data_IF_881320559264
#
_entry.id   IF_881320559264
#
_cell.length_a   1.000
_cell.length_b   1.000
_cell.length_c   1.000
_cell.angle_alpha   90.00
_cell.angle_beta   90.00
_cell.angle_gamma   90.00
#
_symmetry.space_group_name_H-M   'P 1'
#
loop_
_entity.id
_entity.type
_entity.pdbx_description
1 polymer ?
#
# COMPACT_ATOMS: atom_id res chain seq x y z
N UNK A 1 -20.20 28.67 57.76
CA UNK A 1 -19.56 28.29 56.01
C UNK A 1 -20.22 26.67 55.51
N UNK A 2 -21.76 27.17 55.57
CA UNK A 2 -22.30 26.03 54.66
C UNK A 2 -22.40 25.63 53.23
N UNK A 3 -21.29 26.17 52.63
CA UNK A 3 -21.01 25.08 51.19
C UNK A 3 -19.49 24.19 51.22
N UNK A 4 -19.19 24.32 52.26
CA UNK A 4 -18.16 23.72 52.17
C UNK A 4 -17.80 22.19 51.63
N UNK A 5 -19.19 21.83 51.86
CA UNK A 5 -19.41 20.05 51.51
C UNK A 5 -19.16 19.99 50.16
N UNK A 6 -20.27 20.95 49.77
CA UNK A 6 -20.56 21.44 48.04
C UNK A 6 -19.19 21.91 47.29
N UNK A 7 -18.61 22.54 47.92
CA UNK A 7 -17.20 23.03 47.30
C UNK A 7 -15.89 22.18 47.17
N UNK A 8 -15.92 21.13 48.34
CA UNK A 8 -15.58 19.66 48.70
C UNK A 8 -16.16 19.45 47.26
N UNK A 9 -17.35 18.71 47.28
CA UNK A 9 -17.65 17.72 46.14
C UNK A 9 -17.38 17.90 45.03
N UNK A 10 -17.76 19.09 44.92
CA UNK A 10 -17.43 19.61 43.40
C UNK A 10 -15.47 19.92 42.69
N UNK A 11 -14.63 20.39 43.76
CA UNK A 11 -13.38 19.82 43.46
C UNK A 11 -13.13 18.34 43.12
N UNK A 12 -13.36 17.74 44.15
CA UNK A 12 -13.35 16.37 44.11
C UNK A 12 -13.90 15.75 42.38
N UNK A 13 -15.35 16.03 42.63
CA UNK A 13 -15.68 15.24 40.86
C UNK A 13 -14.99 15.98 39.84
N UNK A 14 -14.35 17.55 39.62
CA UNK A 14 -13.37 18.24 39.03
C UNK A 14 -12.19 16.86 38.79
N UNK A 15 -11.44 16.55 39.66
CA UNK A 15 -10.14 15.93 39.91
C UNK A 15 -11.02 14.51 39.47
N UNK A 16 -11.57 13.92 39.96
CA UNK A 16 -11.79 12.68 39.18
C UNK A 16 -12.14 12.50 37.77
N UNK A 17 -13.13 12.95 37.40
CA UNK A 17 -12.96 13.37 35.93
C UNK A 17 -11.97 13.68 35.14
N UNK A 18 -11.16 14.68 35.38
CA UNK A 18 -9.75 15.08 34.84
C UNK A 18 -8.93 13.39 35.11
N UNK A 19 -9.02 12.72 36.50
CA UNK A 19 -8.37 11.70 36.37
C UNK A 19 -8.58 10.36 35.34
N UNK A 20 -9.74 10.47 35.25
CA UNK A 20 -10.74 9.15 34.82
C UNK A 20 -10.11 9.58 32.99
N UNK A 21 -10.73 10.46 32.64
CA UNK A 21 -10.36 10.95 31.58
C UNK A 21 -8.65 11.14 30.82
N UNK A 22 -8.05 11.25 31.74
CA UNK A 22 -6.86 11.70 31.45
C UNK A 22 -5.87 10.08 31.77
N UNK A 23 -6.44 10.00 32.95
CA UNK A 23 -5.03 8.58 33.00
C UNK A 23 -5.50 7.06 33.53
N UNK A 24 -7.03 6.84 33.68
CA UNK A 24 -7.63 5.72 33.75
C UNK A 24 -8.47 5.31 32.47
N UNK A 25 -8.72 5.98 31.76
CA UNK A 25 -9.43 5.69 30.35
C UNK A 25 -8.25 5.47 29.23
N UNK A 26 -7.07 6.15 29.03
CA UNK A 26 -5.85 5.64 28.44
C UNK A 26 -5.16 4.76 28.85
N UNK A 27 -5.20 4.46 30.00
CA UNK A 27 -4.27 3.16 30.31
C UNK A 27 -5.11 1.89 30.42
N UNK A 28 -6.60 1.92 30.85
CA UNK A 28 -7.55 0.63 30.35
C UNK A 28 -7.11 0.50 28.56
N UNK A 29 -7.46 1.86 27.81
CA UNK A 29 -7.38 1.05 26.63
C UNK A 29 -5.89 0.71 25.80
N UNK A 30 -4.94 0.87 25.67
CA UNK A 30 -3.66 0.78 25.83
C UNK A 30 -2.53 0.01 26.63
N UNK A 31 -3.06 0.29 28.14
CA UNK A 31 -1.78 -0.46 28.72
C UNK A 31 -1.68 -1.78 28.64
N UNK A 32 -2.52 -2.72 27.97
CA UNK A 32 -2.63 -4.21 27.97
C UNK A 32 -1.93 -4.84 26.36
N UNK A 33 -1.99 -3.15 25.65
CA UNK A 33 -1.44 -3.88 24.19
C UNK A 33 -0.10 -4.95 24.18
N UNK A 34 -0.49 -5.39 23.49
CA UNK A 34 0.21 -6.60 23.07
C UNK A 34 0.85 -6.59 21.76
N UNK A 35 2.32 -7.04 21.05
CA UNK A 35 2.77 -7.14 19.98
C UNK A 35 1.68 -7.94 19.25
N UNK A 36 1.62 -7.62 17.82
CA UNK A 36 0.79 -7.99 16.85
C UNK A 36 1.40 -8.91 15.47
N UNK A 37 1.01 -10.20 15.44
CA UNK A 37 0.78 -10.43 13.92
C UNK A 37 1.17 -9.55 12.80
N UNK A 38 2.01 -9.08 11.91
CA UNK A 38 2.22 -8.17 10.84
C UNK A 38 1.74 -9.14 9.78
N UNK A 39 0.52 -8.61 9.23
CA UNK A 39 -0.12 -9.28 7.96
C UNK A 39 0.70 -9.35 6.36
N UNK A 40 1.73 -8.96 6.69
CA UNK A 40 3.09 -8.94 5.49
C UNK A 40 4.14 -9.86 5.95
N UNK A 41 4.25 -9.82 7.08
CA UNK A 41 5.44 -10.94 7.30
C UNK A 41 5.37 -11.88 7.91
N UNK A 42 4.40 -12.22 8.55
CA UNK A 42 4.05 -12.83 9.72
C UNK A 42 4.55 -13.12 10.94
N UNK A 43 5.75 -12.29 10.86
CA UNK A 43 6.38 -11.74 12.45
C UNK A 43 5.89 -10.52 13.43
N UNK A 44 5.82 -11.12 14.57
CA UNK A 44 5.52 -10.17 15.96
C UNK A 44 5.94 -9.04 15.71
N UNK A 45 4.96 -7.78 15.99
CA UNK A 45 5.67 -5.87 15.44
C UNK A 45 5.00 -5.50 16.63
N UNK A 46 5.30 -4.34 17.24
CA UNK A 46 6.30 -3.92 17.23
C UNK A 46 7.64 -5.41 17.75
N UNK A 47 8.92 -5.59 17.36
CA UNK A 47 10.07 -6.26 18.08
C UNK A 47 10.89 -5.38 18.92
N UNK A 48 10.71 -5.56 20.06
CA UNK A 48 12.07 -5.02 21.24
C UNK A 48 13.12 -4.71 20.72
N UNK A 49 13.60 -3.44 21.20
CA UNK A 49 14.95 -2.85 20.31
C UNK A 49 16.12 -3.42 20.80
N UNK A 50 17.23 -3.89 19.95
CA UNK A 50 18.54 -4.99 20.63
C UNK A 50 18.81 -3.52 21.50
N UNK A 51 19.97 -3.79 22.64
CA UNK A 51 21.03 -2.92 23.24
C UNK A 51 21.41 -2.13 23.17
N UNK A 52 22.36 -1.85 21.87
CA UNK A 52 23.41 -0.79 21.07
C UNK A 52 21.63 0.30 20.71
N UNK A 53 20.73 -0.23 20.57
CA UNK A 53 20.01 0.53 19.71
C UNK A 53 18.77 1.30 20.50
N UNK A 54 18.60 0.69 21.84
CA UNK A 54 18.16 1.12 23.20
C UNK A 54 19.18 2.43 23.69
N UNK A 55 20.35 2.17 23.66
CA UNK A 55 21.65 3.33 24.43
C UNK A 55 21.81 4.22 22.87
N UNK A 56 21.18 4.17 21.97
CA UNK A 56 21.11 5.14 20.35
C UNK A 56 20.03 5.86 20.62
N UNK A 57 18.96 5.15 21.46
CA UNK A 57 17.48 6.29 21.54
C UNK A 57 17.99 7.03 22.46
N UNK A 58 18.92 6.60 23.53
CA UNK A 58 19.43 7.92 24.54
C UNK A 58 20.26 9.26 23.89
N UNK A 59 21.26 8.40 22.66
CA UNK A 59 21.88 9.33 22.05
C UNK A 59 21.02 10.48 21.48
N UNK A 60 20.38 9.84 20.46
CA UNK A 60 19.47 10.69 19.96
C UNK A 60 18.37 11.54 20.55
N UNK A 61 17.96 11.48 21.46
CA UNK A 61 17.25 12.37 22.96
C UNK A 61 18.51 13.09 23.15
N UNK A 62 19.80 13.02 23.39
CA UNK A 62 21.09 13.74 24.11
C UNK A 62 21.62 15.22 22.72
N UNK A 63 21.10 14.39 21.34
CA UNK A 63 21.37 15.46 20.63
C UNK A 63 20.23 16.12 20.22
N UNK A 64 19.19 15.91 20.58
CA UNK A 64 18.17 16.97 20.21
C UNK A 64 17.62 16.31 19.25
N UNK A 65 17.63 15.33 18.46
CA UNK A 65 17.22 15.02 16.60
C UNK A 65 15.67 15.66 16.66
N UNK A 66 15.03 14.74 17.60
CA UNK A 66 13.24 15.05 17.78
C UNK A 66 13.02 16.34 17.63
N UNK A 67 13.60 17.64 17.95
CA UNK A 67 13.66 18.59 17.23
C UNK A 67 12.94 19.24 16.38
N UNK A 68 14.04 18.69 15.21
CA UNK A 68 13.91 19.12 13.65
C UNK A 68 13.30 17.96 13.13
N UNK A 69 12.99 16.86 13.45
CA UNK A 69 12.82 14.97 13.19
C UNK A 69 11.65 14.55 13.78
N UNK A 70 10.94 14.20 13.30
CA UNK A 70 9.49 13.33 13.94
C UNK A 70 9.69 12.10 13.56
N UNK A 71 9.07 11.12 14.74
CA UNK A 71 8.94 9.50 14.34
C UNK A 71 7.48 9.15 14.51
N UNK A 72 6.19 10.02 13.37
CA UNK A 72 4.34 10.15 13.60
C UNK A 72 4.76 10.08 11.80
N UNK A 73 4.60 8.82 10.90
CA UNK A 73 4.03 9.39 9.72
C UNK A 73 2.59 9.54 10.12
N UNK A 74 1.78 11.21 9.59
CA UNK A 74 0.59 11.18 9.46
C UNK A 74 -0.30 10.45 8.04
N UNK A 75 -1.64 10.55 8.43
CA UNK A 75 -2.24 10.60 7.46
C UNK A 75 -3.60 11.20 7.30
N UNK A 76 -3.68 12.10 6.00
CA UNK A 76 -4.48 13.26 5.85
C UNK A 76 -5.46 12.82 5.05
N UNK A 77 -5.58 11.61 3.70
CA UNK A 77 -6.64 11.69 2.80
C UNK A 77 -6.57 9.95 2.72
N UNK A 78 -7.51 9.96 2.39
CA UNK A 78 -7.93 8.31 2.34
C UNK A 78 -7.95 8.36 0.44
N UNK A 79 -8.06 7.38 -0.63
CA UNK A 79 -8.32 7.35 -1.71
C UNK A 79 -8.91 6.13 -1.94
N UNK A 80 -9.61 5.31 -3.05
CA UNK A 80 -10.10 4.08 -3.39
C UNK A 80 -9.69 3.87 -4.72
N UNK A 81 -9.29 2.64 -4.88
CA UNK A 81 -9.07 1.71 -5.74
C UNK A 81 -10.76 0.95 -5.99
N UNK A 82 -10.72 0.83 -7.29
CA UNK A 82 -11.42 0.25 -7.96
C UNK A 82 -11.12 -0.87 -9.05
N UNK A 83 -11.55 -2.38 -8.32
CA UNK A 83 -11.41 -3.26 -9.32
C UNK A 83 -12.48 -3.57 -9.67
N UNK A 84 -12.46 -4.20 -11.06
CA UNK A 84 -13.63 -5.02 -11.46
C UNK A 84 -13.15 -6.87 -11.43
N UNK A 85 -14.13 -7.60 -10.73
CA UNK A 85 -14.12 -9.18 -10.31
C UNK A 85 -14.83 -9.67 -10.98
N UNK A 86 -16.24 -9.39 -11.86
CA UNK A 86 -17.02 -9.97 -12.68
C UNK A 86 -17.83 -9.14 -13.69
N UNK A 87 -18.07 -9.48 -14.75
CA UNK A 87 -18.43 -8.50 -15.65
C UNK A 87 -20.27 -8.43 -15.61
N UNK A 88 -20.97 -9.60 -15.08
CA UNK A 88 -21.96 -9.90 -14.99
C UNK A 88 -23.06 -10.39 -16.10
N UNK A 89 -24.34 -10.51 -15.55
CA UNK A 89 -25.40 -10.72 -16.70
C UNK A 89 -25.38 -10.03 -17.89
N UNK A 90 -25.28 -8.41 -17.79
CA UNK A 90 -25.34 -7.22 -18.85
C UNK A 90 -23.82 -6.75 -19.16
N UNK A 91 -23.28 -7.23 -20.44
CA UNK A 91 -22.09 -6.53 -20.60
C UNK A 91 -22.30 -5.27 -21.17
N UNK A 92 -23.18 -5.69 -22.08
CA UNK A 92 -23.48 -4.57 -22.41
C UNK A 92 -24.20 -2.93 -21.72
N UNK A 93 -24.47 -2.99 -21.00
CA UNK A 93 -24.70 -1.86 -19.93
C UNK A 93 -23.05 -0.98 -19.07
N UNK A 94 -22.60 -2.61 -19.17
CA UNK A 94 -20.99 -2.55 -18.30
C UNK A 94 -20.01 -1.59 -18.90
N UNK A 95 -20.01 -2.06 -20.25
CA UNK A 95 -19.50 -1.56 -21.54
C UNK A 95 -19.29 0.08 -21.74
N UNK A 96 -20.51 0.83 -21.38
CA UNK A 96 -20.94 1.94 -21.24
C UNK A 96 -19.92 2.66 -20.32
N UNK A 97 -20.63 1.99 -19.39
CA UNK A 97 -20.17 2.88 -17.61
C UNK A 97 -18.48 2.99 -17.78
N UNK A 98 -17.45 1.65 -18.43
CA UNK A 98 -16.35 1.28 -18.45
C UNK A 98 -15.72 2.64 -19.78
N UNK A 99 -16.75 3.22 -20.66
CA UNK A 99 -16.13 3.90 -21.69
C UNK A 99 -16.21 5.49 -20.98
N UNK A 100 -16.97 5.57 -20.58
CA UNK A 100 -18.18 6.89 -20.36
C UNK A 100 -17.77 7.53 -19.00
N UNK A 101 -17.56 6.74 -17.80
CA UNK A 101 -16.94 6.88 -16.37
C UNK A 101 -14.90 6.72 -16.24
N UNK A 102 -14.67 5.80 -16.32
CA UNK A 102 -13.25 4.96 -15.98
C UNK A 102 -12.09 5.15 -16.62
N UNK A 103 -12.32 4.32 -17.97
CA UNK A 103 -10.99 3.78 -18.70
C UNK A 103 -11.27 3.80 -20.09
N UNK A 104 -10.90 4.92 -21.07
CA UNK A 104 -11.11 4.55 -22.03
C UNK A 104 -10.40 3.62 -23.28
N UNK A 105 -9.12 3.80 -22.56
CA UNK A 105 -8.25 2.71 -22.90
C UNK A 105 -8.32 1.14 -22.75
N UNK A 106 -9.03 0.61 -21.46
CA UNK A 106 -9.66 -0.47 -21.42
C UNK A 106 -10.60 -0.90 -22.23
N UNK A 107 -11.23 -0.17 -22.62
CA UNK A 107 -12.36 -0.64 -23.42
C UNK A 107 -11.94 -0.33 -24.31
N UNK A 108 -10.78 0.56 -25.11
CA UNK A 108 -10.09 0.05 -26.05
C UNK A 108 -9.11 -1.02 -26.59
N UNK A 109 -8.99 -1.67 -25.10
CA UNK A 109 -8.20 -2.82 -25.76
C UNK A 109 -8.72 -4.10 -25.70
N UNK A 110 -9.78 -4.52 -24.96
CA UNK A 110 -11.35 -5.15 -24.84
C UNK A 110 -11.63 -5.07 -26.45
N UNK A 111 -12.14 -3.61 -27.17
CA UNK A 111 -12.58 -3.90 -28.15
C UNK A 111 -11.32 -4.42 -29.22
N UNK A 112 -10.33 -4.22 -29.19
CA UNK A 112 -9.19 -4.87 -30.12
C UNK A 112 -9.00 -5.97 -30.15
N UNK A 113 -9.40 -6.86 -28.70
CA UNK A 113 -9.29 -8.20 -27.95
C UNK A 113 -10.61 -8.94 -29.41
N UNK A 114 -11.95 -8.16 -29.01
CA UNK A 114 -13.01 -8.80 -29.50
C UNK A 114 -12.58 -8.51 -31.31
N UNK A 115 -11.58 -8.13 -31.79
CA UNK A 115 -11.26 -8.00 -33.20
C UNK A 115 -10.26 -8.62 -33.49
N UNK A 116 -10.09 -9.57 -32.94
CA UNK A 116 -9.10 -11.00 -32.16
C UNK A 116 -10.16 -11.92 -33.25
N UNK A 117 -11.40 -12.00 -32.80
CA UNK A 117 -12.84 -13.26 -32.68
C UNK A 117 -13.59 -13.00 -33.93
N UNK A 118 -13.37 -12.32 -34.42
CA UNK A 118 -13.91 -12.29 -36.27
C UNK A 118 -14.35 -13.68 -36.43
N UNK A 119 -15.53 -13.90 -36.83
CA UNK A 119 -16.26 -12.56 -37.35
C UNK A 119 -17.16 -12.23 -36.30
N UNK A 120 -17.48 -10.81 -36.33
CA UNK A 120 -18.87 -10.49 -35.43
C UNK A 120 -19.81 -9.58 -36.23
N UNK A 121 -20.89 -10.30 -35.43
CA UNK A 121 -21.97 -9.77 -36.06
C UNK A 121 -22.66 -8.70 -35.33
N UNK A 122 -23.32 -7.43 -35.53
CA UNK A 122 -23.76 -6.38 -35.07
C UNK A 122 -25.48 -6.42 -35.60
N UNK A 123 -26.52 -6.44 -34.72
CA UNK A 123 -27.67 -7.13 -34.81
C UNK A 123 -28.72 -5.21 -34.84
N UNK A 124 -29.96 -5.30 -35.94
CA UNK A 124 -30.60 -4.32 -34.94
C UNK A 124 -30.76 -3.02 -35.69
N UNK A 125 -30.14 -2.70 -36.70
CA UNK A 125 -29.64 -1.26 -37.17
C UNK A 125 -30.63 -0.89 -38.26
N UNK A 126 -31.02 0.35 -38.07
CA UNK A 126 -31.63 1.11 -38.95
C UNK A 126 -30.54 1.29 -40.06
N UNK A 127 -31.18 1.49 -41.42
CA UNK A 127 -30.71 1.40 -43.19
C UNK A 127 -29.75 2.23 -42.89
N UNK A 128 -30.14 4.15 -42.66
CA UNK A 128 -29.59 5.05 -42.41
C UNK A 128 -27.86 4.85 -41.64
N UNK A 129 -28.30 4.47 -40.32
CA UNK A 129 -26.96 3.68 -39.56
C UNK A 129 -26.38 2.73 -39.86
N UNK A 130 -26.65 1.69 -40.67
CA UNK A 130 -25.78 0.36 -41.02
C UNK A 130 -25.07 1.16 -42.38
N UNK A 131 -25.70 2.05 -43.40
CA UNK A 131 -25.15 2.49 -44.75
C UNK A 131 -23.87 3.75 -43.61
N UNK A 132 -24.49 4.14 -42.63
CA UNK A 132 -22.83 5.24 -42.41
C UNK A 132 -22.44 4.28 -41.23
N UNK A 133 -22.24 3.16 -40.48
CA UNK A 133 -21.07 2.28 -39.76
C UNK A 133 -20.65 1.84 -40.76
N UNK A 134 -21.29 1.33 -41.57
CA UNK A 134 -20.67 0.25 -42.79
C UNK A 134 -19.25 1.29 -43.63
N UNK A 135 -19.84 2.72 -44.00
CA UNK A 135 -18.85 3.48 -44.57
C UNK A 135 -17.57 3.71 -43.74
N UNK A 136 -17.31 4.07 -42.24
CA UNK A 136 -16.98 4.77 -41.08
C UNK A 136 -15.64 3.21 -40.63
N UNK A 137 -16.25 2.06 -40.84
CA UNK A 137 -15.68 0.56 -41.04
C UNK A 137 -14.54 0.56 -42.08
N UNK A 138 -15.35 0.18 -43.37
CA UNK A 138 -14.55 0.20 -44.09
C UNK A 138 -13.29 1.53 -44.22
N UNK A 139 -13.81 2.91 -44.14
CA UNK A 139 -12.52 4.29 -43.94
C UNK A 139 -11.47 3.51 -43.10
N UNK A 140 -11.73 2.94 -42.13
CA UNK A 140 -10.96 2.26 -40.72
C UNK A 140 -9.96 1.28 -41.42
N UNK A 141 -10.31 0.74 -42.54
CA UNK A 141 -9.84 0.00 -43.23
C UNK A 141 -10.24 -2.03 -42.68
N UNK A 142 -11.67 -2.02 -42.31
CA UNK A 142 -12.24 -2.88 -41.76
C UNK A 142 -13.02 -3.95 -43.19
N UNK A 143 -12.98 -5.29 -43.21
CA UNK A 143 -13.72 -5.96 -44.42
C UNK A 143 -15.71 -5.95 -43.58
N UNK A 144 -15.80 -6.03 -44.65
CA UNK A 144 -17.54 -6.32 -43.72
C UNK A 144 -18.73 -6.41 -44.81
N UNK A 145 -19.37 -7.44 -44.20
CA UNK A 145 -21.18 -7.93 -45.07
C UNK A 145 -21.76 -7.31 -44.51
N UNK A 146 -22.69 -6.62 -45.25
CA UNK A 146 -23.73 -6.54 -44.74
C UNK A 146 -25.35 -7.28 -45.08
N UNK A 147 -25.86 -7.49 -44.09
CA UNK A 147 -27.20 -8.47 -44.47
C UNK A 147 -28.40 -7.64 -43.99
N UNK A 148 -29.74 -7.40 -44.86
CA UNK A 148 -30.82 -7.17 -44.45
C UNK A 148 -31.58 -8.58 -43.56
N UNK A 149 -31.93 -8.03 -42.54
CA UNK A 149 -32.95 -8.92 -41.83
C UNK A 149 -34.49 -8.32 -42.24
N UNK A 150 -34.76 -8.92 -42.53
CA UNK A 150 -36.41 -8.33 -42.68
C UNK A 150 -37.15 -9.28 -41.10
N UNK A 151 -38.14 -8.12 -40.96
CA UNK A 151 -38.32 -8.58 -39.59
C UNK A 151 -39.39 -9.17 -39.80
N UNK A 152 -39.55 -10.56 -39.10
CA UNK A 152 -40.89 -11.23 -39.30
C UNK A 152 -42.24 -10.71 -38.97
N UNK A 153 -43.30 -10.68 -39.79
CA UNK A 153 -44.26 -10.02 -39.38
C UNK A 153 -45.37 -10.40 -38.11
N UNK A 154 -44.41 -9.58 -37.26
CA UNK A 154 -45.59 -9.49 -36.08
C UNK A 154 -46.96 -9.72 -36.27
N UNK A 155 -47.73 -10.89 -35.79
CA UNK A 155 -49.09 -11.11 -35.99
C UNK A 155 -50.34 -9.95 -35.76
N UNK A 156 -50.65 -9.63 -36.45
CA UNK A 156 -51.26 -8.21 -36.40
C UNK A 156 -53.01 -8.81 -36.12
N UNK A 157 -53.95 -8.25 -34.88
CA UNK A 157 -55.03 -8.76 -34.57
C UNK A 157 -55.27 -8.44 -36.08
N UNK A 158 -56.38 -8.84 -36.22
CA UNK A 158 -57.75 -7.99 -37.33
C UNK A 158 -58.12 -7.08 -37.19
N UNK A 159 -57.85 -5.64 -37.84
CA UNK A 159 -58.15 -4.39 -38.29
C UNK A 159 -57.32 -3.22 -37.72
N UNK A 160 -56.14 -3.21 -37.14
CA UNK A 160 -55.00 -2.60 -36.96
C UNK A 160 -54.09 -2.35 -38.51
N UNK A 161 -54.12 -1.08 -39.11
CA UNK A 161 -53.17 -0.73 -40.10
C UNK A 161 -51.97 -0.57 -39.88
N UNK A 162 -51.10 -1.28 -39.23
CA UNK A 162 -49.34 -1.67 -38.87
C UNK A 162 -48.88 -1.21 -40.15
N UNK A 163 -48.01 -0.17 -40.12
CA UNK A 163 -46.94 0.62 -40.71
C UNK A 163 -45.78 -0.88 -41.31
N UNK A 164 -44.77 -0.95 -42.33
CA UNK A 164 -44.64 -1.62 -42.77
C UNK A 164 -43.23 -2.10 -41.93
N UNK A 165 -43.10 -3.36 -42.09
CA UNK A 165 -41.57 -3.79 -41.00
C UNK A 165 -40.75 -2.92 -41.22
N UNK A 166 -40.09 -2.20 -40.59
CA UNK A 166 -39.20 -1.68 -40.76
C UNK A 166 -37.96 -2.47 -40.98
N UNK A 167 -36.72 -2.38 -41.80
CA UNK A 167 -35.83 -3.62 -42.03
C UNK A 167 -34.78 -3.15 -41.09
N UNK A 168 -34.30 -4.21 -40.60
CA UNK A 168 -33.71 -4.45 -39.57
C UNK A 168 -32.20 -4.67 -40.20
N UNK A 169 -31.01 -3.80 -39.79
CA UNK A 169 -29.66 -4.32 -41.01
C UNK A 169 -28.97 -5.03 -39.96
N UNK A 170 -27.95 -6.24 -39.98
CA UNK A 170 -27.22 -6.83 -39.67
C UNK A 170 -25.28 -6.54 -40.34
N UNK A 171 -24.78 -5.64 -39.75
CA UNK A 171 -23.20 -5.98 -40.20
C UNK A 171 -21.97 -6.79 -39.48
N UNK A 172 -22.10 -7.46 -40.79
CA UNK A 172 -21.03 -8.43 -40.24
C UNK A 172 -19.76 -8.18 -40.36
N UNK A 173 -18.29 -8.07 -39.03
CA UNK A 173 -17.34 -7.38 -40.00
C UNK A 173 -16.19 -9.02 -39.64
N UNK A 174 -15.81 -9.07 -41.01
CA UNK A 174 -15.21 -10.25 -41.34
C UNK A 174 -13.37 -10.56 -41.14
N UNK A 175 -12.80 -9.09 -41.35
CA UNK A 175 -11.26 -8.90 -41.20
C UNK A 175 -11.26 -7.11 -40.49
N UNK A 176 -10.97 -6.77 -39.78
CA UNK A 176 -10.01 -5.90 -39.40
C UNK A 176 -9.31 -4.91 -39.69
N UNK A 177 -8.68 -5.38 -40.94
CA UNK A 177 -7.49 -4.75 -41.79
C UNK A 177 -6.43 -4.47 -41.23
N UNK A 178 -5.01 -3.62 -41.54
CA UNK A 178 -4.08 -3.57 -40.58
C UNK A 178 -4.31 -1.91 -39.64
N UNK A 179 -5.64 -1.51 -39.51
CA UNK A 179 -5.63 -0.48 -38.49
C UNK A 179 -6.22 -0.90 -37.42
N UNK A 180 -6.33 -1.68 -36.95
CA UNK A 180 -7.05 -2.01 -35.86
C UNK A 180 -7.11 -1.41 -34.59
N UNK A 181 -6.76 -0.45 -34.18
CA UNK A 181 -7.06 0.54 -33.52
C UNK A 181 -8.41 1.22 -33.71
N UNK A 182 -8.10 1.63 -34.68
CA UNK A 182 -9.34 2.74 -35.54
C UNK A 182 -10.90 2.26 -35.39
N UNK A 183 -10.57 0.79 -35.50
CA UNK A 183 -11.95 0.01 -36.26
C UNK A 183 -12.09 -0.26 -34.62
N UNK A 184 -11.52 -0.56 -33.91
CA UNK A 184 -12.03 -0.42 -32.28
C UNK A 184 -12.08 0.51 -32.04
N UNK A 185 -12.14 1.97 -32.25
CA UNK A 185 -12.74 3.16 -31.39
C UNK A 185 -14.16 3.71 -31.85
N UNK A 186 -14.17 3.10 -33.58
CA UNK A 186 -15.41 2.69 -34.16
C UNK A 186 -16.58 1.91 -33.67
N UNK A 187 -15.91 0.78 -33.00
CA UNK A 187 -17.13 -0.25 -32.89
C UNK A 187 -17.08 0.18 -31.28
N UNK A 188 -16.26 1.16 -30.30
CA UNK A 188 -16.62 1.08 -29.10
C UNK A 188 -18.01 2.46 -29.10
N UNK A 189 -18.10 3.54 -30.29
CA UNK A 189 -19.01 3.70 -30.41
C UNK A 189 -20.10 3.49 -30.26
N UNK A 190 -20.60 2.41 -31.03
CA UNK A 190 -21.56 1.82 -31.28
C UNK A 190 -22.33 0.83 -30.38
N UNK A 191 -21.10 0.05 -30.02
CA UNK A 191 -21.55 -1.47 -29.56
C UNK A 191 -20.53 -1.36 -28.07
N UNK A 192 -20.42 -0.58 -26.96
CA UNK A 192 -19.92 -0.65 -26.01
C UNK A 192 -19.47 -1.55 -24.95
N UNK A 193 -20.43 -2.64 -25.40
CA UNK A 193 -20.29 -4.12 -24.88
C UNK A 193 -19.17 -5.23 -24.97
N UNK A 194 -17.95 -4.52 -25.79
CA UNK A 194 -16.72 -5.24 -26.30
C UNK A 194 -15.98 -5.32 -24.72
N UNK A 195 -16.28 -4.16 -24.06
CA UNK A 195 -15.44 -4.43 -22.47
C UNK A 195 -15.57 -5.45 -22.05
N UNK A 196 -16.25 -6.52 -22.28
CA UNK A 196 -16.48 -8.28 -21.44
C UNK A 196 -15.33 -8.73 -21.66
N UNK A 197 -14.39 -8.73 -22.64
CA UNK A 197 -13.40 -9.30 -23.40
C UNK A 197 -11.51 -9.21 -22.09
N UNK A 198 -12.00 -8.26 -20.96
CA UNK A 198 -10.80 -8.34 -20.52
C UNK A 198 -10.54 -9.29 -19.36
N UNK A 199 -9.10 -10.04 -18.92
CA UNK A 199 -9.15 -10.44 -17.85
C UNK A 199 -9.11 -9.91 -17.12
N UNK A 200 -9.66 -10.82 -15.75
CA UNK A 200 -10.46 -10.30 -14.10
C UNK A 200 -9.00 -10.65 -12.97
N UNK A 201 -8.73 -10.53 -12.63
CA UNK A 201 -9.78 -9.44 -11.86
C UNK A 201 -8.41 -7.83 -12.19
N UNK A 202 -9.25 -6.77 -12.81
CA UNK A 202 -8.65 -5.27 -13.18
C UNK A 202 -8.79 -4.26 -12.62
N UNK A 203 -7.84 -3.68 -12.43
CA UNK A 203 -7.94 -2.32 -11.42
C UNK A 203 -8.90 -1.29 -12.76
N UNK A 204 -10.01 -0.80 -12.03
CA UNK A 204 -10.36 -0.04 -13.25
C UNK A 204 -10.20 1.53 -12.96
N UNK A 205 -10.01 2.47 -11.76
CA UNK A 205 -9.94 3.30 -11.56
C UNK A 205 -8.68 3.37 -10.39
N UNK A 206 -7.75 4.56 -10.05
CA UNK A 206 -6.88 4.35 -8.50
C UNK A 206 -7.09 5.44 -8.35
N UNK A 207 -7.01 6.05 -6.94
CA UNK A 207 -7.01 7.09 -6.41
C UNK A 207 -8.37 8.19 -6.46
N UNK A 208 -9.41 7.34 -6.39
CA UNK A 208 -10.81 7.65 -6.24
C UNK A 208 -11.29 8.69 -4.69
N UNK A 209 -12.09 9.37 -5.28
CA UNK A 209 -12.23 10.23 -4.27
C UNK A 209 -13.39 9.15 -3.73
N UNK A 210 -14.00 8.94 -2.27
CA UNK A 210 -15.18 7.90 -1.86
C UNK A 210 -16.45 8.58 -2.53
N UNK A 211 -16.94 9.46 -2.98
CA UNK A 211 -17.89 10.46 -4.03
C UNK A 211 -17.89 9.62 -5.32
N UNK A 212 -16.70 9.95 -5.85
CA UNK A 212 -16.68 9.59 -7.20
C UNK A 212 -16.69 8.01 -7.33
N UNK A 213 -16.53 7.38 -6.32
CA UNK A 213 -16.37 5.54 -6.28
C UNK A 213 -17.64 5.04 -5.96
N UNK A 214 -18.41 6.19 -5.19
CA UNK A 214 -19.60 5.51 -4.83
C UNK A 214 -20.43 5.69 -6.00
N UNK A 215 -19.97 6.84 -6.69
CA UNK A 215 -20.94 6.74 -8.10
C UNK A 215 -20.52 6.21 -8.98
N UNK A 216 -19.41 5.82 -9.34
CA UNK A 216 -18.87 4.47 -10.52
C UNK A 216 -19.15 3.10 -9.99
N UNK A 217 -19.22 3.08 -8.93
CA UNK A 217 -19.63 1.73 -8.28
C UNK A 217 -21.36 1.35 -7.54
N UNK A 218 -21.70 2.30 -8.14
CA UNK A 218 -23.50 1.94 -8.14
C UNK A 218 -23.77 1.93 -9.70
N UNK A 219 -23.13 2.51 -10.77
CA UNK A 219 -23.41 2.39 -12.02
C UNK A 219 -23.02 0.84 -12.14
N UNK A 220 -21.83 0.50 -11.96
CA UNK A 220 -20.95 -0.85 -12.46
C UNK A 220 -21.85 -1.93 -12.04
N UNK A 221 -22.18 -1.78 -10.41
CA UNK A 221 -23.44 -2.96 -9.85
C UNK A 221 -24.76 -2.66 -10.81
N UNK A 222 -25.31 -2.00 -10.70
CA UNK A 222 -26.33 -1.78 -11.48
C UNK A 222 -26.11 -1.93 -12.75
N UNK A 223 -25.19 -2.45 -13.69
CA UNK A 223 -24.99 -2.98 -14.70
C UNK A 223 -24.60 -4.64 -14.26
N UNK A 224 -25.20 -4.91 -13.42
CA UNK A 224 -24.69 -6.17 -12.71
C UNK A 224 -22.76 -6.95 -12.38
N UNK A 225 -22.08 -6.00 -12.53
CA UNK A 225 -20.83 -6.28 -12.56
C UNK A 225 -20.63 -6.31 -10.75
N UNK A 226 -19.80 -7.21 -10.60
CA UNK A 226 -19.19 -7.27 -8.92
C UNK A 226 -17.82 -6.72 -9.50
N UNK A 227 -17.61 -5.91 -8.16
CA UNK A 227 -16.63 -4.81 -8.25
C UNK A 227 -15.69 -5.32 -6.74
N UNK A 228 -14.54 -4.54 -6.65
CA UNK A 228 -13.84 -4.73 -5.12
C UNK A 228 -13.30 -3.47 -5.21
N UNK A 229 -13.66 -3.04 -3.75
CA UNK A 229 -13.06 -1.19 -3.54
C UNK A 229 -11.81 -1.58 -2.41
N UNK A 230 -10.92 -1.33 -3.29
CA UNK A 230 -9.40 -1.22 -1.93
C UNK A 230 -9.33 0.10 -1.37
N UNK A 231 -9.53 0.75 0.02
CA UNK A 231 -9.29 1.65 0.09
C UNK A 231 -7.80 1.97 0.09
N UNK A 232 -7.05 3.25 0.28
CA UNK A 232 -5.54 3.65 0.49
C UNK A 232 -5.37 4.39 1.36
N UNK A 233 -4.86 4.31 2.37
CA UNK A 233 -4.50 6.00 3.25
C UNK A 233 -3.40 6.56 2.87
N UNK A 234 -3.63 7.73 2.65
CA UNK A 234 -2.80 8.36 1.81
C UNK A 234 -2.25 9.89 2.74
N UNK A 235 -1.39 10.91 2.31
CA UNK A 235 -0.95 11.72 3.01
C UNK A 235 0.53 12.06 2.78
N UNK A 236 0.97 13.22 2.97
CA UNK A 236 1.86 13.88 2.25
C UNK A 236 3.16 13.06 2.63
N UNK A 237 3.79 12.08 3.83
CA UNK A 237 4.32 11.76 4.48
C UNK A 237 4.26 9.95 3.77
N UNK A 238 3.26 9.41 3.01
CA UNK A 238 3.19 8.37 2.35
C UNK A 238 3.52 8.90 1.09
N UNK A 239 3.24 9.99 0.51
CA UNK A 239 3.45 10.14 -1.17
C UNK A 239 5.17 10.37 -1.13
N UNK A 240 5.62 11.04 0.36
CA UNK A 240 7.06 11.32 0.18
C UNK A 240 8.26 10.16 0.54
N UNK A 241 7.24 9.03 0.65
CA UNK A 241 7.60 7.61 0.88
C UNK A 241 8.50 7.78 2.20
N UNK A 242 7.93 8.56 3.03
CA UNK A 242 8.65 8.69 4.41
C UNK A 242 8.06 7.17 5.41
N UNK A 243 6.96 6.98 5.39
CA UNK A 243 6.70 5.72 5.98
C UNK A 243 5.66 5.04 4.89
N UNK A 244 4.44 3.64 5.03
CA UNK A 244 4.37 2.81 4.41
C UNK A 244 2.67 2.80 4.92
N UNK A 245 2.56 3.42 6.05
CA UNK A 245 1.40 3.62 6.68
C UNK A 245 1.58 4.79 7.50
N UNK A 246 -0.24 5.21 8.27
CA UNK A 246 0.37 6.23 9.12
C UNK A 246 0.64 5.22 11.15
N UNK A 247 1.27 6.19 11.64
CA UNK A 247 2.13 5.82 12.67
C UNK A 247 0.46 5.10 13.58
N UNK A 248 0.69 4.26 14.68
CA UNK A 248 -0.32 3.78 15.50
C UNK A 248 0.00 3.93 17.17
N UNK A 249 -0.59 3.99 18.02
CA UNK A 249 -0.16 3.74 19.09
C UNK A 249 1.18 2.28 19.94
N UNK A 250 0.62 1.56 18.67
CA UNK A 250 1.39 -0.10 18.84
C UNK A 250 2.77 0.04 18.30
N UNK A 251 3.33 1.23 17.42
CA UNK A 251 4.61 1.73 16.94
C UNK A 251 5.13 1.80 18.32
N UNK A 252 5.28 2.15 19.28
CA UNK A 252 5.59 2.83 20.23
C UNK A 252 5.61 1.88 21.42
N UNK A 253 5.07 0.65 21.73
CA UNK A 253 4.66 -0.63 22.68
C UNK A 253 6.07 -0.60 23.77
N UNK A 254 7.23 -0.51 23.00
CA UNK A 254 8.61 -0.45 23.47
C UNK A 254 9.40 0.44 23.69
N UNK A 255 8.63 2.06 23.41
CA UNK A 255 9.16 3.40 24.06
C UNK A 255 8.75 3.82 25.24
N UNK A 256 9.47 3.64 26.29
CA UNK A 256 9.77 4.21 27.37
C UNK A 256 9.01 5.88 27.52
N UNK A 257 9.68 6.21 26.41
CA UNK A 257 9.52 7.95 26.24
C UNK A 257 9.15 8.17 24.58
N UNK A 258 7.96 8.56 24.06
CA UNK A 258 7.88 8.14 22.53
C UNK A 258 8.29 9.54 21.85
N UNK A 259 9.20 9.49 21.17
CA UNK A 259 9.69 10.58 20.00
C UNK A 259 8.94 10.74 18.88
N UNK A 260 7.66 11.48 19.20
CA UNK A 260 6.62 11.97 17.82
C UNK A 260 7.76 12.77 17.47
N UNK A 261 8.06 13.64 17.42
CA UNK A 261 8.62 14.98 16.70
C UNK A 261 8.44 16.30 17.87
N UNK A 262 9.33 17.35 17.62
CA UNK A 262 8.44 18.66 18.22
C UNK A 262 7.81 19.81 17.29
N UNK A 263 9.04 19.61 15.97
CA UNK A 263 8.74 20.38 14.65
C UNK A 263 9.01 19.49 13.64
N UNK A 264 9.05 19.65 12.54
CA UNK A 264 9.81 19.27 11.09
C UNK A 264 10.04 19.67 10.11
N UNK A 265 11.27 20.11 10.49
CA UNK A 265 12.60 20.55 9.57
C UNK A 265 13.23 19.58 8.49
N UNK A 266 13.54 18.33 9.03
CA UNK A 266 13.61 17.25 8.39
C UNK A 266 12.54 16.31 8.62
N UNK A 267 12.95 15.19 7.21
CA UNK A 267 12.18 14.08 7.24
C UNK A 267 11.86 13.45 8.46
N UNK A 268 10.47 12.91 8.51
CA UNK A 268 9.83 11.72 9.21
C UNK A 268 10.79 10.50 9.91
N UNK A 269 11.44 10.30 10.62
CA UNK A 269 12.32 8.92 10.35
C UNK A 269 11.55 7.75 11.46
N UNK A 270 10.45 7.70 11.71
CA UNK A 270 9.76 6.33 11.76
C UNK A 270 9.96 4.81 10.98
N UNK A 271 10.85 5.15 9.80
CA UNK A 271 10.35 4.32 8.95
C UNK A 271 12.13 4.40 8.31
N UNK A 272 12.74 5.06 8.88
CA UNK A 272 14.25 5.29 8.24
C UNK A 272 15.50 4.14 8.04
N UNK A 273 15.10 2.93 9.03
CA UNK A 273 15.99 1.86 8.69
C UNK A 273 15.57 1.20 8.07
N UNK A 274 14.51 0.84 6.61
CA UNK A 274 13.92 0.35 6.30
C UNK A 274 14.19 1.16 4.47
N UNK A 275 13.99 2.83 4.40
CA UNK A 275 14.64 3.60 3.27
C UNK A 275 16.05 3.88 3.35
N UNK A 276 16.89 3.88 4.54
CA UNK A 276 18.35 3.92 4.41
C UNK A 276 19.08 3.03 5.59
N UNK A 277 19.36 1.88 5.01
CA UNK A 277 19.81 0.62 5.55
C UNK A 277 21.35 0.05 5.64
N UNK A 278 22.10 1.58 5.24
CA UNK A 278 23.62 1.86 5.16
C UNK A 278 24.15 2.39 6.27
N UNK A 279 24.99 1.63 6.98
CA UNK A 279 25.69 2.25 8.10
C UNK A 279 26.82 3.57 7.57
N UNK A 280 27.11 3.04 6.46
CA UNK A 280 27.93 4.29 6.29
C UNK A 280 27.49 5.59 5.49
N UNK A 281 26.23 5.45 4.84
CA UNK A 281 25.32 6.40 4.96
C UNK A 281 25.10 7.25 5.74
N UNK A 282 25.06 6.59 6.94
CA UNK A 282 24.55 7.04 8.33
C UNK A 282 25.10 7.68 8.98
N UNK A 283 26.52 6.88 8.98
CA UNK A 283 27.73 7.94 9.51
C UNK A 283 28.36 8.86 8.60
N UNK A 284 28.11 8.91 7.45
CA UNK A 284 28.27 9.98 6.68
C UNK A 284 27.31 11.29 7.25
N UNK A 285 26.38 10.95 6.94
CA UNK A 285 25.60 12.37 6.99
C UNK A 285 25.05 12.81 9.03
N UNK A 286 25.95 12.07 9.67
CA UNK A 286 25.88 12.34 10.69
C UNK A 286 27.09 13.37 11.21
N UNK A 287 28.35 13.01 10.48
CA UNK A 287 29.82 13.55 10.37
C UNK A 287 29.30 14.78 9.70
N UNK A 288 28.90 15.20 8.74
CA UNK A 288 28.90 16.28 7.80
C UNK A 288 27.42 15.70 6.56
N UNK A 289 25.88 16.10 7.28
CA UNK A 289 24.94 16.30 6.06
C UNK A 289 25.18 16.80 4.65
N UNK A 290 26.04 17.83 4.52
CA UNK A 290 26.10 18.42 2.97
C UNK A 290 27.02 17.27 2.53
N UNK A 291 27.65 16.20 2.74
CA UNK A 291 28.48 15.62 2.35
C UNK A 291 27.58 14.75 1.05
N UNK A 292 26.49 14.12 1.89
CA UNK A 292 25.82 13.07 1.13
C UNK A 292 24.77 13.71 0.20
N UNK A 293 23.99 14.33 0.70
CA UNK A 293 23.20 15.64 0.42
C UNK A 293 23.49 16.22 -0.96
N UNK A 294 24.35 15.95 -1.78
CA UNK A 294 24.12 16.35 -3.15
C UNK A 294 23.08 17.26 -3.98
N UNK A 295 23.45 17.73 -4.56
CA UNK A 295 22.58 18.62 -5.87
C UNK A 295 21.35 17.62 -5.90
N UNK A 296 21.99 16.27 -7.17
CA UNK A 296 20.97 15.45 -7.07
C UNK A 296 19.94 14.88 -6.14
N UNK A 297 20.65 14.40 -4.92
CA UNK A 297 19.45 14.52 -4.33
C UNK A 297 18.63 14.69 -3.49
N UNK A 298 18.54 16.35 -3.39
CA UNK A 298 17.53 17.20 -2.57
C UNK A 298 17.85 18.60 -3.25
N UNK A 299 16.73 17.80 -4.88
CA UNK A 299 16.62 18.86 -5.31
C UNK A 299 17.71 20.57 -5.53
N UNK A 300 18.57 19.87 -5.79
CA UNK A 300 19.76 21.74 -5.56
C UNK A 300 19.84 22.61 -3.66
N UNK A 301 19.33 21.83 -2.79
CA UNK A 301 19.52 22.42 -1.76
C UNK A 301 20.13 21.46 -0.64
N UNK A 302 21.45 22.59 0.08
CA UNK A 302 22.22 21.25 1.15
C UNK A 302 21.44 21.49 2.26
N UNK A 303 21.66 20.29 2.86
CA UNK A 303 20.68 19.74 4.48
C UNK A 303 21.04 21.59 5.20
N UNK A 304 19.90 21.24 5.62
CA UNK A 304 19.84 22.34 7.46
C UNK A 304 20.23 21.88 8.35
N UNK A 305 20.22 20.24 8.29
CA UNK A 305 20.75 19.80 9.68
C UNK A 305 22.22 19.80 9.87
N UNK A 306 22.22 20.38 11.63
CA UNK A 306 23.75 20.41 12.05
C UNK A 306 24.55 19.32 12.18
N UNK A 307 25.89 19.53 11.26
CA UNK A 307 27.17 18.64 11.67
C UNK A 307 26.96 18.17 13.23
N UNK A 308 27.70 16.78 13.24
CA UNK A 308 27.98 16.21 14.66
C UNK A 308 29.35 15.29 14.33
N UNK A 309 30.32 16.23 14.48
CA UNK A 309 31.62 15.68 14.16
C UNK A 309 31.84 15.44 15.61
N UNK A 310 31.21 15.71 16.40
CA UNK A 310 31.89 15.50 18.17
C UNK A 310 31.71 13.94 18.19
N UNK A 311 30.51 13.56 17.65
CA UNK A 311 30.52 12.04 17.76
C UNK A 311 31.61 10.79 17.23
N UNK A 312 32.77 12.04 16.18
CA UNK A 312 33.86 11.17 15.77
C UNK A 312 35.52 11.05 16.24
N UNK A 313 36.43 10.35 15.99
CA UNK A 313 37.66 11.07 16.17
C UNK A 313 38.72 11.10 14.85
N UNK A 314 39.43 12.09 14.65
CA UNK A 314 39.77 11.98 13.36
C UNK A 314 41.46 10.89 13.27
N UNK A 315 41.88 10.00 12.87
CA UNK A 315 42.94 9.47 12.51
C UNK A 315 44.06 9.85 11.42
N UNK A 316 44.97 9.65 11.30
CA UNK A 316 45.74 9.45 9.98
C UNK A 316 45.35 8.20 9.60
N UNK A 317 44.91 8.43 7.88
CA UNK A 317 44.63 6.86 7.33
C UNK A 317 45.37 5.49 7.69
N UNK A 318 44.98 4.89 8.03
CA UNK A 318 45.12 3.62 8.93
C UNK A 318 45.31 2.23 7.73
N UNK A 319 46.56 1.40 7.94
CA UNK A 319 46.66 0.51 7.10
C UNK A 319 45.69 -0.73 7.41
N UNK A 320 45.26 -1.58 6.77
CA UNK A 320 44.55 -3.00 6.44
C UNK A 320 45.05 -3.56 7.74
N UNK A 321 44.58 -3.98 8.71
CA UNK A 321 45.05 -4.56 10.02
C UNK A 321 44.76 -4.02 11.25
N UNK A 322 45.01 -2.50 11.06
CA UNK A 322 45.02 -1.16 12.58
C UNK A 322 43.58 -1.68 13.28
N UNK A 323 42.97 -1.76 14.46
CA UNK A 323 41.72 -1.94 14.86
C UNK A 323 40.70 -0.89 14.78
N UNK A 324 39.63 -1.08 14.41
CA UNK A 324 38.68 -0.01 14.19
C UNK A 324 38.90 0.49 12.36
N UNK A 325 40.22 -0.20 11.78
CA UNK A 325 39.93 0.17 10.55
C UNK A 325 38.97 -0.31 9.22
N UNK A 326 38.14 -1.13 9.69
CA UNK A 326 37.21 -1.73 8.89
C UNK A 326 35.72 -0.47 9.51
N UNK A 327 35.93 0.25 10.62
CA UNK A 327 34.87 1.33 11.34
C UNK A 327 34.93 2.53 10.80
N UNK A 328 35.62 2.77 10.62
CA UNK A 328 36.52 4.28 9.54
C UNK A 328 36.17 4.60 8.26
N UNK A 329 34.90 5.96 8.36
CA UNK A 329 34.80 6.51 6.84
C UNK A 329 35.78 7.05 6.43
N UNK A 330 35.75 6.67 5.05
CA UNK A 330 37.05 7.66 3.88
C UNK A 330 36.54 8.55 3.51
N UNK A 331 36.60 9.63 3.54
CA UNK A 331 36.16 10.74 2.60
C UNK A 331 37.17 11.12 1.64
N UNK A 332 36.55 11.00 0.08
CA UNK A 332 37.51 11.60 -0.78
C UNK A 332 38.58 12.20 -0.91
N UNK A 333 39.40 12.25 -1.07
CA UNK A 333 40.88 13.59 -1.10
C UNK A 333 41.38 13.55 0.26
N UNK A 334 40.67 13.09 1.54
CA UNK A 334 41.42 13.22 2.56
C UNK A 334 42.78 12.19 3.10
N UNK A 335 44.06 12.82 3.86
CA UNK A 335 44.77 11.99 4.27
C UNK A 335 44.51 11.38 5.82
N UNK A 336 43.31 11.92 6.25
CA UNK A 336 42.65 11.11 7.41
C UNK A 336 41.62 10.01 7.48
N UNK A 337 41.38 9.21 8.30
CA UNK A 337 39.83 8.29 8.68
C UNK A 337 39.10 9.07 9.28
N UNK A 338 38.00 9.45 9.50
CA UNK A 338 36.98 9.20 10.42
C UNK A 338 36.22 8.39 10.74
N UNK A 339 36.92 7.67 12.55
CA UNK A 339 36.11 7.11 13.04
C UNK A 339 35.20 7.19 14.14
N UNK A 340 34.21 6.60 14.07
CA UNK A 340 32.35 6.80 15.08
C UNK A 340 32.88 6.26 16.34
N UNK A 341 32.49 7.33 17.10
CA UNK A 341 32.70 6.67 18.68
C UNK A 341 31.47 6.22 18.60
N UNK A 342 31.67 5.37 19.77
CA UNK A 342 30.00 4.00 20.29
C UNK A 342 29.03 5.00 20.28
N UNK A 343 28.70 6.27 20.51
CA UNK A 343 27.81 6.61 20.71
C UNK A 343 27.22 7.02 19.46
N UNK A 344 28.06 7.36 18.22
CA UNK A 344 27.88 7.22 16.66
C UNK A 344 27.16 5.97 16.23
N UNK A 345 27.75 5.22 16.56
CA UNK A 345 27.03 3.50 16.30
C UNK A 345 26.00 3.10 17.03
N UNK A 346 26.19 3.82 18.17
CA UNK A 346 24.60 3.18 18.96
C UNK A 346 23.22 4.09 17.89
N UNK A 347 23.44 5.23 17.96
CA UNK A 347 22.44 6.30 17.18
C UNK A 347 22.62 5.86 15.86
N UNK A 348 23.42 5.29 15.03
CA UNK A 348 22.96 4.35 13.84
C UNK A 348 22.27 2.64 14.08
N UNK A 349 22.63 2.45 14.95
CA UNK A 349 22.15 1.31 15.24
C UNK A 349 20.25 1.68 15.73
N UNK A 350 20.18 2.80 16.24
CA UNK A 350 18.51 3.04 16.65
C UNK A 350 18.64 3.59 15.12
N UNK A 351 18.63 4.57 14.67
CA UNK A 351 18.13 4.82 13.21
C UNK A 351 17.73 3.82 12.27
N UNK A 352 18.26 2.65 12.71
CA UNK A 352 18.23 1.65 11.46
C UNK A 352 17.81 0.57 11.86
N UNK A 353 16.68 0.59 13.29
CA UNK A 353 16.23 -0.20 14.19
C UNK A 353 14.21 0.33 13.76
N UNK A 354 14.20 1.87 13.55
CA UNK A 354 12.96 2.41 12.88
C UNK A 354 12.57 2.12 11.75
N UNK A 355 11.66 0.82 11.60
CA UNK A 355 10.74 0.16 10.55
C UNK A 355 9.82 0.21 11.17
N UNK A 356 9.19 0.99 11.27
CA UNK A 356 7.39 1.23 11.58
C UNK A 356 6.67 0.84 9.71
N UNK A 357 7.33 0.13 9.05
CA UNK A 357 6.60 -0.17 7.70
C UNK A 357 5.84 -1.55 7.41
N UNK A 358 5.77 -2.93 8.89
CA UNK A 358 4.40 -3.73 8.35
C UNK A 358 3.49 -3.10 8.37
N UNK A 359 2.07 -3.99 7.60
CA UNK A 359 0.79 -4.04 7.84
C UNK A 359 0.59 -4.28 9.48
N UNK A 360 -0.10 -3.90 9.70
CA UNK A 360 -0.99 -4.11 10.61
C UNK A 360 -2.85 -4.52 10.87
N UNK A 361 -3.10 -5.30 11.72
CA UNK A 361 -4.69 -5.23 11.25
C UNK A 361 -5.70 -4.47 11.55
N UNK A 362 -5.18 -3.58 12.09
CA UNK A 362 -5.87 -1.83 12.14
C UNK A 362 -6.11 -1.28 10.91
N UNK A 363 -4.50 -1.20 10.53
CA UNK A 363 -4.19 -0.52 9.43
C UNK A 363 -4.18 -1.49 7.77
N UNK A 364 -5.64 -1.47 7.14
CA UNK A 364 -6.01 -2.49 6.19
C UNK A 364 -4.80 -2.22 4.71
N UNK A 365 -3.85 -2.88 4.84
CA UNK A 365 -2.99 -2.96 3.95
C UNK A 365 -3.69 -4.22 3.06
N UNK A 366 -3.78 -3.65 1.70
CA UNK A 366 -4.11 -5.30 1.03
C UNK A 366 -3.55 -6.01 0.36
N UNK A 367 -3.61 -6.95 1.32
CA UNK A 367 -2.41 -8.35 0.81
C UNK A 367 -2.39 -8.16 -1.01
N UNK A 368 -0.80 -8.64 -0.87
CA UNK A 368 -0.74 -8.39 -2.11
C UNK A 368 -1.68 -10.12 -3.00
N UNK A 369 -1.64 -10.09 -4.39
CA UNK A 369 -2.25 -11.58 -4.50
C UNK A 369 -1.34 -12.29 -4.77
N UNK A 370 -1.44 -13.86 -3.90
CA UNK A 370 -0.44 -14.57 -4.26
C UNK A 370 0.35 -15.13 -5.69
N UNK A 371 1.69 -15.32 -5.54
CA UNK A 371 2.30 -15.54 -7.34
C UNK A 371 1.54 -17.09 -7.45
N UNK A 372 0.57 -16.35 -8.46
CA UNK A 372 -0.13 -17.75 -9.06
C UNK A 372 0.91 -19.28 -9.36
N UNK A 373 -0.14 -19.95 -8.43
CA UNK A 373 1.12 -21.05 -8.62
C UNK A 373 1.23 -21.59 -9.77
N UNK A 374 2.39 -22.16 -10.20
CA UNK A 374 2.70 -22.29 -11.34
C UNK A 374 1.54 -24.31 -11.88
N UNK A 375 1.23 -24.42 -12.92
CA UNK A 375 0.05 -25.17 -13.11
C UNK A 375 0.56 -26.42 -12.68
N UNK A 376 -0.06 -27.26 -11.55
CA UNK A 376 0.33 -28.40 -11.26
C UNK A 376 0.92 -29.33 -12.20
N UNK A 377 2.45 -29.92 -12.73
CA UNK A 377 2.44 -30.95 -13.06
C UNK A 377 1.56 -32.17 -12.71
N UNK A 378 1.01 -32.45 -13.58
CA UNK A 378 0.24 -33.35 -13.70
C UNK A 378 0.97 -34.96 -13.51
N UNK A 379 0.87 -35.62 -12.00
CA UNK A 379 1.54 -36.38 -11.46
C UNK A 379 1.60 -37.62 -11.91
N UNK A 380 2.65 -38.64 -12.50
CA UNK A 380 2.08 -39.78 -13.15
C UNK A 380 1.39 -40.98 -12.49
N UNK A 381 0.00 -41.29 -13.10
CA UNK A 381 -0.55 -42.43 -12.35
C UNK A 381 0.01 -43.26 -11.70
N UNK A 382 -0.05 -43.21 -10.60
CA UNK A 382 0.88 -44.60 -9.43
C UNK A 382 1.58 -44.56 -8.49
N UNK A 383 1.59 -43.19 -7.64
CA UNK A 383 2.35 -43.09 -6.52
C UNK A 383 1.48 -43.15 -5.34
N UNK A 384 1.64 -44.65 -4.78
CA UNK A 384 0.39 -44.55 -3.68
C UNK A 384 1.16 -43.58 -2.48
N UNK A 385 0.30 -43.14 -1.67
CA UNK A 385 0.84 -42.16 -0.37
C UNK A 385 1.37 -43.19 0.95
N UNK A 386 2.79 -42.54 1.48
CA UNK A 386 3.41 -43.11 2.41
C UNK A 386 2.21 -42.65 4.47
N UNK A 387 2.80 -43.94 4.91
CA UNK A 387 1.70 -44.37 6.04
C UNK A 387 2.03 -42.73 6.72
N UNK A 388 1.41 -42.46 7.61
CA UNK A 388 0.92 -41.47 8.58
C UNK A 388 1.90 -41.89 9.91
N UNK A 389 2.87 -40.82 9.93
CA UNK A 389 3.44 -40.77 11.36
C UNK A 389 2.62 -40.91 12.49
N UNK A 390 2.88 -41.91 13.61
CA UNK A 390 2.63 -42.07 14.66
C UNK A 390 2.69 -40.96 16.14
N UNK A 391 1.11 -40.83 16.13
CA UNK A 391 0.75 -39.85 17.02
C UNK A 391 1.50 -40.27 18.77
N UNK A 392 2.63 -39.40 18.91
CA UNK A 392 2.79 -39.88 20.16
C UNK A 392 1.50 -39.16 21.27
N UNK A 393 0.77 -39.46 22.49
CA UNK A 393 0.68 -38.52 22.78
C UNK A 393 1.62 -37.77 24.08
N UNK A 394 0.45 -36.46 24.70
CA UNK A 394 1.15 -35.64 25.39
C UNK A 394 2.02 -35.85 26.63
N UNK A 395 2.97 -35.44 26.63
CA UNK A 395 3.93 -35.23 27.82
C UNK A 395 3.10 -34.55 28.96
N UNK A 396 3.17 -35.10 30.96
CA UNK A 396 2.29 -34.18 31.39
C UNK A 396 3.88 -33.30 31.63
N UNK A 397 3.02 -32.17 32.16
CA UNK A 397 3.44 -30.55 32.84
C UNK A 397 4.85 -30.85 33.53
N UNK A 398 6.28 -30.35 32.80
CA UNK A 398 7.30 -31.05 34.10
C UNK A 398 7.05 -29.44 35.40
N UNK A 399 6.81 -29.97 36.51
CA UNK A 399 6.66 -29.65 37.42
C UNK A 399 8.31 -27.96 37.84
N UNK A 400 7.84 -26.74 37.62
CA UNK A 400 8.86 -26.04 38.03
C UNK A 400 9.28 -26.21 39.35
N UNK A 401 10.49 -26.23 39.79
CA UNK A 401 11.28 -26.10 41.49
C UNK A 401 11.62 -24.84 41.44
N UNK A 402 11.62 -23.97 42.31
CA UNK A 402 11.73 -22.70 42.58
C UNK A 402 13.74 -22.65 42.42
N UNK A 403 14.34 -21.69 42.12
CA UNK A 403 15.94 -21.38 42.04
C UNK A 403 16.28 -20.90 43.52
N UNK A 404 17.50 -21.74 43.89
CA UNK A 404 18.13 -21.14 44.82
C UNK A 404 18.70 -19.68 44.99
N UNK A 405 18.29 -19.21 46.14
CA UNK A 405 18.56 -17.63 46.58
C UNK A 405 20.48 -17.29 46.46
N UNK A 406 20.21 -15.92 46.45
CA UNK A 406 21.64 -15.46 46.06
C UNK A 406 22.04 -14.59 46.84
N UNK A 407 23.35 -14.82 47.74
CA UNK A 407 23.57 -14.13 48.77
C UNK A 407 24.04 -12.91 48.49
N UNK A 408 23.94 -11.80 49.29
CA UNK A 408 24.10 -10.33 49.53
C UNK A 408 25.71 -10.07 49.22
N UNK A 409 25.90 -9.28 48.81
CA UNK A 409 27.44 -8.57 49.20
C UNK A 409 27.60 -7.94 50.30
N UNK A 410 28.48 -8.17 51.22
CA UNK A 410 29.28 -7.64 52.32
C UNK A 410 30.11 -6.01 51.76
N UNK A 411 30.02 -5.24 52.78
CA UNK A 411 30.05 -4.07 52.57
C UNK A 411 31.41 -3.78 52.53
N UNK A 412 31.85 -2.53 52.36
CA UNK A 412 33.47 -2.13 51.93
C UNK A 412 34.28 -2.00 52.85
N UNK A 413 35.54 -2.63 53.40
CA UNK A 413 36.10 -2.18 54.33
C UNK A 413 37.01 -0.84 54.43
N UNK A 414 37.00 -0.28 55.94
CA UNK A 414 37.68 1.30 56.22
C UNK A 414 39.46 0.84 55.71
#
# INVERSE_FOLDING_TARGET
MNHGPLLFLSALVSLSLSWFGFVFIPTWQLGGDQPEESVETGQMYPSPRPGLAQQGAEVYRANGCYYCHSQQVTQEQSDFDLSLIAIGPNPAALGRVLSEEVRPDLALAAAVNALGRLPIEIKGLDREFAEYFTNKLMEAGATIKVATVVAAPSAAKPGEVTAPPADTYSVIITSAGKNTAEVAKVLLRIRPSFGSGVALPVVLARGLSKEDLDKINKKLTTAGAKTQVKMNLRGVDMDRGWGRRRSVALDYLYDPVVMVGSQRMGPDLSNIGDRQHSRVWHLSHLYDPRIITSEESNAGVDSLMPAYPYLFTKRPRSTPGTPGHQQAIRLAGEQFEVVPKPEAEALVAYLQSLRSGPGLVEAPTPKAPAPAAPPAALAPPGATPPPAPPVTPPQPAAVVTPAPEVPKPAPPAK
#
